data_IF_095500956973
#
_entry.id   IF_095500956973
#
_cell.length_a   1.000
_cell.length_b   1.000
_cell.length_c   1.000
_cell.angle_alpha   90.00
_cell.angle_beta   90.00
_cell.angle_gamma   90.00
#
_symmetry.space_group_name_H-M   'P 1'
#
loop_
_entity.id
_entity.type
_entity.pdbx_description
1 polymer ?
#
# COMPACT_ATOMS: atom_id res chain seq x y z
N UNK A 1 7.31 54.20 8.06
CA UNK A 1 7.91 53.10 7.81
C UNK A 1 7.47 51.62 8.82
N UNK A 2 7.11 50.85 7.44
CA UNK A 2 6.12 49.44 8.03
C UNK A 2 5.03 49.26 9.15
N UNK A 3 4.39 50.08 8.78
CA UNK A 3 2.76 49.86 9.76
C UNK A 3 2.31 47.91 8.89
N UNK A 4 3.40 47.44 9.94
CA UNK A 4 2.17 46.04 9.21
C UNK A 4 0.89 45.88 10.22
N UNK A 5 0.02 45.84 9.17
CA UNK A 5 -1.69 45.63 9.65
C UNK A 5 -1.63 44.44 9.97
N UNK A 6 -2.71 44.38 11.22
CA UNK A 6 -2.90 43.37 11.72
C UNK A 6 -3.36 41.95 10.92
N UNK A 7 -4.13 42.73 10.15
CA UNK A 7 -4.99 41.70 9.50
C UNK A 7 -4.23 40.75 8.35
N UNK A 8 -3.07 41.92 8.00
CA UNK A 8 -2.02 41.17 7.67
C UNK A 8 -1.14 39.61 8.35
N UNK A 9 -1.00 39.77 9.33
CA UNK A 9 -0.51 39.13 10.31
C UNK A 9 -1.75 37.78 10.70
N UNK A 10 -3.01 37.87 10.62
CA UNK A 10 -3.50 37.45 11.07
C UNK A 10 -4.03 36.39 9.82
N UNK A 11 -4.17 36.94 8.68
CA UNK A 11 -4.00 35.70 7.03
C UNK A 11 -2.49 35.38 6.83
N UNK A 12 -1.64 35.13 7.45
CA UNK A 12 -0.13 34.17 7.42
C UNK A 12 -0.52 33.33 8.12
N UNK A 13 -0.85 33.76 9.41
CA UNK A 13 -1.17 32.74 10.41
C UNK A 13 -2.06 31.61 10.28
N UNK A 14 -3.96 32.02 9.84
CA UNK A 14 -4.33 31.25 9.01
C UNK A 14 -3.98 30.73 8.02
N UNK A 15 -3.21 31.09 6.86
CA UNK A 15 -2.54 30.13 5.93
C UNK A 15 -1.73 29.35 6.09
N UNK A 16 -0.84 29.87 7.28
CA UNK A 16 0.22 28.38 7.51
C UNK A 16 -0.25 27.20 8.23
N UNK A 17 -1.86 27.61 9.01
CA UNK A 17 -2.90 26.95 9.97
C UNK A 17 -3.35 25.39 8.19
N UNK A 18 -3.71 26.60 7.24
CA UNK A 18 -4.53 25.37 6.54
C UNK A 18 -3.82 24.90 5.45
N UNK A 19 -2.24 25.30 5.23
CA UNK A 19 -0.82 24.62 4.19
C UNK A 19 -0.89 23.41 5.15
N UNK A 20 -0.41 23.55 6.57
CA UNK A 20 0.01 22.80 7.34
C UNK A 20 -1.42 21.26 7.44
N UNK A 21 -2.62 21.69 7.69
CA UNK A 21 -4.20 20.85 7.59
C UNK A 21 -3.72 20.01 6.49
N UNK A 22 -3.54 20.72 5.03
CA UNK A 22 -3.66 19.67 3.73
C UNK A 22 -2.42 19.22 3.47
N UNK A 23 -1.37 19.82 4.18
CA UNK A 23 -0.49 18.86 3.76
C UNK A 23 -0.14 17.54 5.25
N UNK A 24 -0.81 17.66 5.95
CA UNK A 24 -1.18 16.54 6.95
C UNK A 24 -1.79 15.60 6.23
N UNK A 25 -2.79 16.23 5.75
CA UNK A 25 -4.02 14.93 5.18
C UNK A 25 -3.24 14.53 4.13
N UNK A 26 -2.60 14.93 3.27
CA UNK A 26 -2.04 14.02 2.15
C UNK A 26 -0.80 13.46 2.48
N UNK A 27 0.31 13.56 3.42
CA UNK A 27 1.01 12.69 3.87
C UNK A 27 0.24 11.54 5.10
N UNK A 28 -0.53 11.37 5.57
CA UNK A 28 -1.39 10.11 6.05
C UNK A 28 -1.45 9.28 5.05
N UNK A 29 -2.35 9.28 3.81
CA UNK A 29 -2.51 7.95 3.94
C UNK A 29 -1.31 8.08 2.44
N UNK A 30 -0.58 8.74 2.28
CA UNK A 30 0.76 8.77 1.85
C UNK A 30 1.62 7.20 2.29
N UNK A 31 1.81 7.29 3.81
CA UNK A 31 2.72 6.30 4.45
C UNK A 31 1.83 5.05 4.69
N UNK A 32 0.04 4.97 4.74
CA UNK A 32 -0.70 3.97 4.01
C UNK A 32 0.35 3.02 3.09
N UNK A 33 0.20 3.93 1.54
CA UNK A 33 0.46 3.34 0.17
C UNK A 33 1.92 2.88 0.57
N UNK A 34 3.08 3.88 0.97
CA UNK A 34 4.21 2.75 0.77
C UNK A 34 4.01 1.46 1.68
N UNK A 35 3.61 1.28 2.83
CA UNK A 35 3.78 0.42 3.61
C UNK A 35 3.36 -0.63 3.11
N UNK A 36 1.86 -0.58 2.11
CA UNK A 36 1.52 -1.12 0.79
C UNK A 36 2.35 -1.94 0.01
N UNK A 37 2.50 -0.94 -0.60
CA UNK A 37 3.73 -1.28 -1.43
C UNK A 37 5.23 -1.71 -1.24
N UNK A 38 5.55 -2.05 0.08
CA UNK A 38 6.40 -2.55 0.19
C UNK A 38 6.01 -4.10 0.65
N UNK A 39 4.96 -4.03 1.50
CA UNK A 39 4.19 -5.54 1.81
C UNK A 39 3.66 -6.27 0.40
N UNK A 40 3.39 -5.38 -0.46
CA UNK A 40 3.19 -5.69 -1.57
C UNK A 40 4.23 -6.50 -2.58
N UNK A 41 5.50 -5.98 -2.50
CA UNK A 41 6.90 -6.06 -2.86
C UNK A 41 6.62 -7.85 -2.21
N UNK A 42 6.87 -7.67 -0.95
CA UNK A 42 7.35 -8.77 -0.30
C UNK A 42 6.20 -9.88 -0.34
N UNK A 43 4.92 -9.50 -0.74
CA UNK A 43 4.17 -10.56 -1.09
C UNK A 43 4.33 -11.44 -2.86
N UNK A 44 4.51 -10.05 -3.39
CA UNK A 44 5.13 -10.94 -4.87
C UNK A 44 6.25 -11.87 -4.72
N UNK A 45 7.15 -11.31 -3.84
CA UNK A 45 8.77 -12.26 -3.65
C UNK A 45 7.86 -13.83 -2.90
N UNK A 46 7.00 -13.76 -2.38
CA UNK A 46 6.47 -14.57 -1.37
C UNK A 46 6.07 -16.16 -2.35
N UNK A 47 5.29 -15.55 -3.75
CA UNK A 47 4.62 -16.06 -4.13
C UNK A 47 5.45 -16.36 -5.60
N UNK A 48 6.05 -15.73 -5.96
CA UNK A 48 7.48 -16.20 -6.65
C UNK A 48 8.04 -17.52 -6.42
N UNK A 49 8.48 -17.57 -5.06
CA UNK A 49 9.05 -18.97 -4.40
C UNK A 49 8.27 -20.10 -4.10
N UNK A 50 6.75 -19.25 -4.06
CA UNK A 50 5.81 -20.92 -3.99
C UNK A 50 5.78 -21.24 -5.51
N UNK A 51 5.68 -20.25 -6.27
CA UNK A 51 5.63 -20.93 -7.69
C UNK A 51 6.71 -21.57 -8.60
N UNK A 52 7.96 -21.31 -7.86
CA UNK A 52 8.83 -22.14 -8.03
C UNK A 52 8.68 -23.69 -7.33
N UNK A 53 8.86 -23.79 -6.44
CA UNK A 53 8.97 -24.83 -5.46
C UNK A 53 7.39 -25.56 -5.68
N UNK A 54 6.32 -25.28 -5.71
CA UNK A 54 5.02 -25.26 -5.67
C UNK A 54 4.80 -25.92 -7.43
N UNK A 55 5.36 -25.29 -8.43
CA UNK A 55 5.71 -25.98 -9.66
C UNK A 55 5.84 -27.81 -9.83
N UNK A 56 6.52 -27.95 -8.79
CA UNK A 56 6.84 -29.91 -8.63
C UNK A 56 5.33 -30.61 -8.34
N UNK A 57 4.70 -29.95 -7.93
CA UNK A 57 3.33 -30.48 -7.21
C UNK A 57 2.01 -29.98 -8.39
N UNK A 58 2.12 -29.24 -9.40
CA UNK A 58 1.47 -28.82 -9.97
C UNK A 58 0.82 -27.39 -9.57
N UNK A 59 1.52 -26.89 -8.18
CA UNK A 59 0.99 -25.21 -8.06
C UNK A 59 1.45 -24.01 -9.09
N UNK A 60 0.14 -23.18 -9.66
CA UNK A 60 0.81 -22.36 -10.15
C UNK A 60 -0.37 -21.03 -9.99
N UNK A 61 0.13 -20.23 -8.96
CA UNK A 61 -0.51 -19.22 -8.89
C UNK A 61 -0.40 -17.90 -9.43
N UNK A 62 -1.32 -17.12 -10.42
CA UNK A 62 -0.55 -15.48 -11.14
C UNK A 62 0.29 -15.15 -10.21
N UNK A 63 1.34 -14.76 -10.53
CA UNK A 63 2.14 -13.24 -10.22
C UNK A 63 1.72 -11.85 -10.68
N UNK A 64 0.84 -11.43 -10.27
CA UNK A 64 0.73 -10.24 -10.56
C UNK A 64 0.12 -9.15 -9.30
N UNK A 65 -0.09 -7.73 -9.74
CA UNK A 65 -0.08 -6.85 -8.69
C UNK A 65 -1.70 -7.28 -7.58
N UNK A 66 -2.42 -7.74 -8.06
CA UNK A 66 -3.41 -8.08 -7.25
C UNK A 66 -3.43 -9.21 -6.10
N UNK A 67 -2.64 -10.43 -6.84
CA UNK A 67 -2.07 -11.68 -6.12
C UNK A 67 -1.25 -11.05 -5.05
N UNK A 68 -0.11 -10.07 -5.18
CA UNK A 68 0.89 -10.00 -4.23
C UNK A 68 0.30 -8.37 -3.09
N UNK A 69 -0.23 -7.89 -3.39
CA UNK A 69 -1.07 -6.82 -2.60
C UNK A 69 -1.79 -8.21 -1.44
N UNK A 70 -2.51 -8.84 -2.38
CA UNK A 70 -3.55 -9.82 -1.60
C UNK A 70 -2.39 -11.02 -0.38
N UNK A 71 -1.28 -11.40 -0.90
CA UNK A 71 -0.60 -12.14 0.14
C UNK A 71 0.38 -11.24 0.83
N UNK A 72 0.60 -9.84 0.14
CA UNK A 72 1.12 -9.05 1.34
C UNK A 72 0.28 -7.79 2.29
N UNK A 73 -0.78 -8.03 2.07
CA UNK A 73 -1.94 -7.31 3.23
C UNK A 73 -2.35 -8.68 4.19
N UNK A 74 -2.15 -9.81 3.52
CA UNK A 74 -3.39 -11.26 4.30
C UNK A 74 -2.02 -11.63 5.05
N UNK A 75 -0.88 -11.87 4.35
CA UNK A 75 -0.02 -12.45 4.66
C UNK A 75 -0.10 -14.24 4.39
N UNK A 76 0.45 -15.12 5.59
CA UNK A 76 -0.16 -16.59 5.79
C UNK A 76 -1.81 -16.60 4.91
N UNK A 77 -2.38 -16.19 5.40
CA UNK A 77 -4.07 -16.48 4.90
C UNK A 77 -4.41 -16.33 3.79
N UNK A 78 -3.82 -15.25 2.94
CA UNK A 78 -3.98 -14.86 1.94
C UNK A 78 -2.98 -15.84 0.75
N UNK A 79 -1.97 -16.57 1.08
CA UNK A 79 -1.83 -17.50 1.05
C UNK A 79 -2.56 -19.07 0.34
N UNK A 80 -2.53 -19.28 1.63
CA UNK A 80 -4.21 -20.22 1.83
C UNK A 80 -5.39 -19.60 1.26
N UNK A 81 -5.92 -18.12 0.99
CA UNK A 81 -6.58 -18.22 -0.23
C UNK A 81 -6.79 -18.48 -1.37
N UNK A 82 -5.49 -17.78 -1.61
CA UNK A 82 -4.99 -18.12 -3.16
C UNK A 82 -4.44 -19.62 -3.68
N UNK A 83 -4.42 -20.35 -2.38
CA UNK A 83 -4.36 -22.01 -2.94
C UNK A 83 -5.37 -22.71 -3.21
N UNK A 84 -6.65 -22.38 -2.13
CA UNK A 84 -7.82 -22.67 -2.27
C UNK A 84 -8.71 -22.31 -3.39
N UNK A 85 -8.49 -20.91 -4.00
CA UNK A 85 -8.91 -20.20 -5.21
C UNK A 85 -7.97 -21.29 -6.48
N UNK A 86 -7.15 -21.61 -6.42
CA UNK A 86 -6.23 -21.92 -7.20
C UNK A 86 -6.72 -23.81 -7.36
N UNK A 87 -6.90 -24.26 -6.26
CA UNK A 87 -7.41 -25.98 -6.17
C UNK A 87 -9.29 -25.84 -7.05
N UNK A 88 -9.80 -24.87 -6.20
CA UNK A 88 -11.04 -24.75 -6.83
C UNK A 88 -11.42 -24.23 -8.08
N UNK A 89 -10.54 -23.46 -8.75
CA UNK A 89 -11.07 -22.90 -10.35
C UNK A 89 -10.34 -23.83 -11.20
N UNK A 90 -9.05 -24.34 -10.35
CA UNK A 90 -8.10 -25.32 -11.72
C UNK A 90 -7.52 -24.37 -12.64
N UNK A 91 -7.38 -22.88 -12.49
CA UNK A 91 -6.58 -22.07 -13.51
C UNK A 91 -4.78 -22.18 -13.38
#
# INVERSE_FOLDING_TARGET
MLSIEYNAIFAYVFGLILLYLIGWFLLVPLKVVVKLVYNSILGGITLIIINFFGGFIGIHIGVNPLTAITVGVLGVPGIALLLILQMVYKV
#
